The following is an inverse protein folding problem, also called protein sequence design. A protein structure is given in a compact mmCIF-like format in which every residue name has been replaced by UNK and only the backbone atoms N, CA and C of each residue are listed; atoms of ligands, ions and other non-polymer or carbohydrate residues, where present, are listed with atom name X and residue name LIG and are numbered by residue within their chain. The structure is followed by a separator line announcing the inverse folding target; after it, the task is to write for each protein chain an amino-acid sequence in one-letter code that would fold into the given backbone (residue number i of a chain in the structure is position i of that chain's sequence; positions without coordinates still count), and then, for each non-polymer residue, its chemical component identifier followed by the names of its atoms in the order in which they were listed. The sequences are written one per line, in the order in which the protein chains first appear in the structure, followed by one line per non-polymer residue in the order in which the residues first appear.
data_IF_887270792393
#
_entry.id   IF_887270792393
#
_cell.length_a   1.000
_cell.length_b   1.000
_cell.length_c   1.000
_cell.angle_alpha   90.00
_cell.angle_beta   90.00
_cell.angle_gamma   90.00
#
_symmetry.space_group_name_H-M   'P 1'
#
loop_
_entity.id
_entity.type
_entity.pdbx_description
1 polymer ?
#
# COMPACT_ATOMS: atom_id res chain seq x y z
N UNK A 1 10.85 10.87 -15.26
CA UNK A 1 11.47 12.54 -16.02
C UNK A 1 10.92 13.61 -15.05
N UNK A 2 9.38 13.23 -14.88
CA UNK A 2 9.16 14.45 -13.76
C UNK A 2 9.18 14.33 -12.43
N UNK A 3 9.77 13.29 -11.87
CA UNK A 3 10.36 13.34 -10.28
C UNK A 3 11.43 13.55 -10.36
N UNK A 4 12.46 13.53 -11.77
CA UNK A 4 13.94 14.00 -11.55
C UNK A 4 14.19 15.23 -11.57
N UNK A 5 13.01 16.08 -12.67
CA UNK A 5 13.08 17.43 -12.44
C UNK A 5 12.48 18.33 -11.02
N UNK A 6 11.62 17.12 -10.50
CA UNK A 6 11.35 17.71 -9.08
C UNK A 6 12.22 17.91 -7.99
N UNK A 7 13.28 16.68 -8.44
CA UNK A 7 14.29 16.67 -7.51
C UNK A 7 15.51 17.47 -7.78
N UNK A 8 15.85 17.62 -8.94
CA UNK A 8 16.57 18.20 -9.67
C UNK A 8 16.51 20.10 -9.39
N UNK A 9 15.31 20.09 -9.75
CA UNK A 9 15.36 21.70 -10.35
C UNK A 9 13.81 21.76 -10.13
N UNK A 10 13.73 22.21 -8.60
CA UNK A 10 12.32 22.57 -7.53
C UNK A 10 11.64 23.91 -8.05
N UNK A 11 12.20 24.70 -8.34
CA UNK A 11 11.79 26.01 -8.87
C UNK A 11 11.28 26.24 -10.44
N UNK A 12 12.15 25.43 -11.48
CA UNK A 12 10.81 25.23 -12.56
C UNK A 12 9.87 24.06 -12.63
N UNK A 13 9.92 23.01 -11.77
CA UNK A 13 9.32 22.31 -11.82
C UNK A 13 7.85 23.28 -10.96
N UNK A 14 7.88 24.29 -9.89
CA UNK A 14 6.96 24.83 -9.51
C UNK A 14 6.61 26.13 -10.48
N UNK A 15 7.22 26.64 -11.15
CA UNK A 15 6.92 27.45 -12.78
C UNK A 15 6.03 27.20 -13.45
N UNK A 16 6.50 25.87 -13.59
CA UNK A 16 5.48 25.11 -15.13
C UNK A 16 4.71 24.35 -14.49
N UNK A 17 4.06 24.62 -13.07
CA UNK A 17 3.07 23.71 -12.28
C UNK A 17 3.14 22.50 -12.67
N UNK A 18 4.10 21.62 -12.86
CA UNK A 18 4.29 20.43 -13.21
C UNK A 18 3.42 19.27 -12.15
N UNK A 19 2.80 18.26 -12.48
CA UNK A 19 1.98 17.21 -11.31
C UNK A 19 2.74 16.45 -11.75
N UNK A 20 3.32 15.60 -10.59
CA UNK A 20 3.98 14.01 -10.79
C UNK A 20 2.06 13.30 -11.13
N UNK A 21 1.23 13.73 -10.06
CA UNK A 21 0.08 12.76 -10.70
C UNK A 21 -0.97 13.10 -11.56
N UNK A 22 -1.50 12.35 -11.84
CA UNK A 22 -2.61 13.52 -13.38
C UNK A 22 -3.67 13.63 -12.27
N UNK A 23 -4.52 14.26 -12.32
CA UNK A 23 -5.66 14.74 -11.78
C UNK A 23 -6.53 14.06 -11.97
N UNK A 24 -6.82 13.10 -12.66
CA UNK A 24 -7.98 11.98 -12.93
C UNK A 24 -7.38 11.09 -11.96
N UNK A 25 -5.98 10.10 -11.59
CA UNK A 25 -5.72 8.85 -10.67
C UNK A 25 -6.01 10.18 -9.32
N UNK A 26 -5.73 11.15 -8.73
CA UNK A 26 -5.57 12.39 -7.75
C UNK A 26 -7.05 11.99 -7.20
N UNK A 27 -8.51 12.62 -7.83
CA UNK A 27 -9.58 12.50 -7.76
C UNK A 27 -9.89 11.42 -7.54
N UNK A 28 -9.80 10.17 -8.46
CA UNK A 28 -9.98 8.87 -7.99
C UNK A 28 -9.65 8.24 -7.08
N UNK A 29 -8.29 8.67 -6.40
CA UNK A 29 -7.86 7.79 -5.21
C UNK A 29 -8.40 8.90 -4.19
N UNK A 30 -8.71 10.11 -4.29
CA UNK A 30 -9.54 11.23 -3.27
C UNK A 30 -10.92 10.84 -2.79
N UNK A 31 -11.86 10.32 -3.75
CA UNK A 31 -13.03 9.66 -3.72
C UNK A 31 -12.86 7.99 -3.29
N UNK A 32 -12.06 7.61 -3.28
CA UNK A 32 -12.18 6.07 -2.69
C UNK A 32 -11.77 6.33 -1.47
N UNK A 33 -10.76 6.67 -1.02
CA UNK A 33 -10.50 7.35 0.69
C UNK A 33 -11.67 7.51 1.11
N UNK A 34 -11.92 8.82 0.98
CA UNK A 34 -13.31 9.36 1.29
C UNK A 34 -14.65 8.55 1.41
N UNK A 35 -15.00 8.29 0.13
CA UNK A 35 -16.34 7.52 0.38
C UNK A 35 -15.95 6.22 1.36
N UNK A 36 -14.55 5.50 1.13
CA UNK A 36 -14.27 4.53 2.13
C UNK A 36 -14.21 4.93 4.06
N UNK A 37 -14.04 6.09 4.07
CA UNK A 37 -14.02 6.90 5.56
C UNK A 37 -15.72 7.04 5.68
N UNK A 38 -16.37 7.51 4.50
CA UNK A 38 -17.98 8.04 5.01
C UNK A 38 -18.53 6.72 5.13
N UNK A 39 -18.11 5.47 4.62
CA UNK A 39 -19.14 4.36 4.92
C UNK A 39 -18.67 3.70 6.01
N UNK A 40 -17.46 3.91 6.64
CA UNK A 40 -16.72 3.01 8.23
C UNK A 40 -17.68 3.90 9.47
N UNK A 41 -17.61 5.46 8.63
CA UNK A 41 -18.30 6.18 9.81
C UNK A 41 -19.93 5.79 9.99
N UNK A 42 -20.49 6.01 8.75
CA UNK A 42 -21.74 5.95 8.45
C UNK A 42 -22.15 4.21 9.50
N UNK A 43 -21.71 3.13 8.95
CA UNK A 43 -21.68 1.81 9.04
C UNK A 43 -21.25 1.24 10.55
N UNK A 44 -20.17 2.32 11.04
CA UNK A 44 -19.15 2.02 12.48
C UNK A 44 -18.52 0.49 12.25
N UNK A 45 -17.87 0.63 10.83
CA UNK A 45 -16.94 -0.52 10.53
C UNK A 45 -15.80 -0.36 11.11
N UNK A 46 -15.08 -0.73 11.66
CA UNK A 46 -14.05 -0.69 12.75
C UNK A 46 -12.91 -2.39 11.72
N UNK A 47 -11.86 -1.65 10.96
CA UNK A 47 -10.65 -2.68 10.83
C UNK A 47 -9.60 -2.39 11.01
N UNK A 48 -8.43 -3.36 11.43
CA UNK A 48 -7.60 -2.75 11.83
C UNK A 48 -6.43 -3.25 10.88
N UNK A 49 -6.66 -1.33 10.18
CA UNK A 49 -6.13 -1.29 9.14
C UNK A 49 -5.32 0.25 9.31
N UNK A 50 -4.60 0.76 8.31
CA UNK A 50 -3.92 1.83 8.20
C UNK A 50 -4.90 3.07 8.80
N UNK A 51 -5.98 3.15 7.84
CA UNK A 51 -7.29 3.77 7.55
C UNK A 51 -7.70 3.98 8.91
N UNK A 52 -8.40 2.80 9.32
CA UNK A 52 -8.71 2.77 11.38
C UNK A 52 -7.96 3.55 11.51
N UNK A 53 -6.37 3.39 11.46
CA UNK A 53 -5.43 4.19 13.35
C UNK A 53 -5.61 5.52 12.42
N UNK A 54 -5.51 6.23 11.56
CA UNK A 54 -5.99 7.28 10.67
C UNK A 54 -6.96 8.43 11.31
N UNK A 55 -8.62 7.68 11.28
CA UNK A 55 -9.55 7.78 11.30
C UNK A 55 -9.51 8.06 12.75
N UNK A 56 -9.33 7.19 13.57
CA UNK A 56 -8.96 7.09 15.08
C UNK A 56 -8.34 8.00 15.91
N UNK A 57 -6.76 8.56 14.93
CA UNK A 57 -6.73 9.68 15.51
C UNK A 57 -7.06 10.93 14.86
N UNK A 58 -7.91 11.08 13.93
CA UNK A 58 -8.57 11.88 13.88
C UNK A 58 -9.76 12.60 14.88
N UNK A 59 -10.30 11.46 15.73
CA UNK A 59 -11.39 11.89 16.57
C UNK A 59 -10.87 11.92 17.79
N UNK A 60 -8.99 11.65 18.01
CA UNK A 60 -8.59 11.79 19.35
C UNK A 60 -7.83 13.47 19.53
N UNK A 61 -7.83 14.02 18.86
CA UNK A 61 -6.73 15.75 18.72
C UNK A 61 -7.94 16.33 19.10
N UNK A 62 -8.56 16.83 20.21
CA UNK A 62 -9.10 17.74 20.49
C UNK A 62 -8.30 19.73 20.83
N UNK A 63 -6.78 19.38 20.35
CA UNK A 63 -6.05 20.66 20.65
C UNK A 63 -4.72 20.67 19.54
N UNK A 64 -4.78 19.94 18.59
CA UNK A 64 -3.93 19.32 17.52
C UNK A 64 -4.24 19.59 16.42
N UNK A 65 -3.92 19.52 14.98
CA UNK A 65 -4.35 20.16 13.65
C UNK A 65 -4.75 18.43 13.37
N UNK A 66 -6.31 18.26 13.07
CA UNK A 66 -6.73 17.01 12.52
C UNK A 66 -6.52 16.88 11.17
N UNK A 67 -6.26 15.44 11.33
CA UNK A 67 -5.73 14.65 9.70
C UNK A 67 -7.23 14.97 9.06
N UNK A 68 -6.83 15.79 7.60
CA UNK A 68 -8.05 15.90 6.83
C UNK A 68 -7.89 15.08 6.11
N UNK A 69 -9.13 14.57 5.19
CA UNK A 69 -9.55 13.23 4.18
C UNK A 69 -8.00 14.02 2.84
N UNK A 70 -7.49 14.78 2.92
CA UNK A 70 -6.80 15.24 2.04
C UNK A 70 -5.20 14.75 2.76
N UNK A 71 -4.49 14.92 3.79
CA UNK A 71 -3.91 14.43 4.57
C UNK A 71 -3.68 12.75 4.23
N UNK A 72 -5.17 12.36 4.81
CA UNK A 72 -5.35 10.93 4.84
C UNK A 72 -5.30 10.11 3.55
N UNK A 73 -5.67 10.86 2.53
CA UNK A 73 -5.69 10.74 1.20
C UNK A 73 -4.41 10.79 0.75
N UNK A 74 -3.13 11.22 0.93
CA UNK A 74 -1.84 11.60 0.80
C UNK A 74 -1.23 10.30 1.25
N UNK A 75 -1.38 10.10 2.47
CA UNK A 75 -0.49 9.29 2.95
C UNK A 75 -0.78 7.87 2.34
N UNK A 76 -2.01 7.63 2.66
CA UNK A 76 -3.07 6.11 2.09
C UNK A 76 -2.14 5.79 0.78
N UNK A 77 -2.02 7.33 -0.39
CA UNK A 77 -1.23 6.81 -2.00
C UNK A 77 -0.15 6.93 -1.27
N UNK A 78 0.88 7.48 -0.64
CA UNK A 78 2.18 7.18 -0.61
C UNK A 78 2.66 5.82 -0.25
N UNK A 79 1.63 4.83 0.44
CA UNK A 79 1.47 3.79 0.80
C UNK A 79 1.85 2.93 -0.02
N UNK A 80 0.29 3.26 -0.10
CA UNK A 80 0.06 2.11 -1.67
C UNK A 80 1.32 2.63 -3.23
N UNK A 81 1.83 3.47 -3.26
CA UNK A 81 2.70 4.06 -4.15
C UNK A 81 3.99 3.39 -3.85
N UNK A 82 4.43 3.29 -2.36
CA UNK A 82 5.89 2.83 -2.37
C UNK A 82 5.76 1.31 -1.98
N UNK A 83 4.61 0.77 -1.54
CA UNK A 83 4.81 -0.70 -1.69
C UNK A 83 4.19 -1.51 -3.07
N UNK A 84 3.24 -1.12 -3.55
CA UNK A 84 3.28 -1.24 -4.94
C UNK A 84 4.07 -1.74 -6.07
N UNK A 85 4.94 -0.77 -6.71
CA UNK A 85 5.42 -1.19 -7.34
C UNK A 85 7.00 -1.91 -7.47
N UNK A 86 7.30 -1.41 -5.73
CA UNK A 86 8.84 -2.18 -5.52
C UNK A 86 8.40 -3.72 -5.67
N UNK A 87 7.20 -4.22 -5.18
CA UNK A 87 6.62 -5.90 -4.66
C UNK A 87 6.34 -6.42 -5.77
N UNK A 88 5.64 -5.57 -6.94
CA UNK A 88 5.21 -5.87 -7.67
C UNK A 88 6.41 -6.53 -8.79
N UNK A 89 6.87 -5.64 -9.15
CA UNK A 89 8.28 -6.05 -10.19
C UNK A 89 8.89 -7.23 -9.17
N UNK A 90 9.67 -7.03 -8.14
CA UNK A 90 10.18 -7.95 -6.95
C UNK A 90 9.47 -9.26 -7.62
N UNK A 91 8.11 -9.35 -6.92
CA UNK A 91 7.17 -10.75 -7.10
C UNK A 91 7.09 -11.35 -8.87
N UNK A 92 7.10 -10.61 -9.94
CA UNK A 92 7.59 -10.89 -11.37
C UNK A 92 8.90 -11.43 -11.39
N UNK A 93 10.18 -11.17 -10.99
CA UNK A 93 11.29 -11.44 -11.25
C UNK A 93 11.46 -12.70 -10.50
N UNK A 94 10.37 -13.32 -9.08
CA UNK A 94 10.99 -14.10 -8.32
C UNK A 94 10.19 -14.98 -9.48
N UNK A 95 8.44 -14.99 -9.56
CA UNK A 95 7.89 -16.05 -10.37
C UNK A 95 8.61 -16.41 -11.56
N UNK A 96 9.51 -15.60 -12.59
CA UNK A 96 10.53 -16.08 -13.51
C UNK A 96 11.48 -17.01 -12.80
N UNK A 97 12.25 -16.22 -11.56
CA UNK A 97 13.32 -17.28 -11.71
C UNK A 97 12.71 -18.68 -10.91
N UNK A 98 12.03 -19.17 -10.00
CA UNK A 98 11.35 -19.94 -9.81
C UNK A 98 10.45 -20.92 -11.23
N UNK A 99 9.85 -19.98 -11.92
CA UNK A 99 9.41 -20.99 -13.17
C UNK A 99 10.43 -21.47 -13.80
N UNK A 100 12.06 -21.02 -14.20
CA UNK A 100 13.05 -21.43 -15.07
C UNK A 100 13.72 -21.98 -14.68
N UNK A 101 14.15 -22.32 -12.89
CA UNK A 101 14.58 -23.00 -12.26
C UNK A 101 13.98 -24.30 -11.22
N UNK A 102 13.96 -25.53 -11.82
CA UNK A 102 13.38 -26.56 -11.46
C UNK A 102 13.32 -27.31 -10.16
N UNK A 103 14.39 -27.29 -9.84
CA UNK A 103 15.11 -27.64 -8.54
C UNK A 103 14.66 -26.48 -7.60
N UNK A 104 14.75 -24.91 -7.74
CA UNK A 104 14.32 -24.28 -6.84
C UNK A 104 12.39 -24.05 -6.72
N UNK A 105 12.15 -24.63 -7.54
CA UNK A 105 10.65 -24.63 -7.73
C UNK A 105 10.24 -25.74 -7.11
N UNK A 106 10.37 -27.14 -6.83
CA UNK A 106 10.56 -28.70 -6.45
C UNK A 106 10.99 -27.91 -4.73
N UNK A 107 12.28 -27.44 -4.15
CA UNK A 107 12.03 -27.35 -2.96
C UNK A 107 10.97 -26.46 -2.53
N UNK A 108 10.72 -25.37 -2.94
CA UNK A 108 9.14 -24.25 -2.56
C UNK A 108 8.44 -24.96 -2.71
N UNK A 109 7.78 -25.66 -3.32
CA UNK A 109 6.41 -26.82 -3.25
C UNK A 109 6.79 -27.90 -2.00
N UNK A 110 7.98 -28.13 -2.15
CA UNK A 110 8.04 -29.24 -0.65
C UNK A 110 8.21 -28.54 0.36
N UNK A 111 8.90 -27.28 0.15
CA UNK A 111 8.70 -26.21 2.25
C UNK A 111 7.01 -25.82 1.78
N UNK A 112 6.37 -25.61 0.74
CA UNK A 112 4.99 -25.10 1.08
C UNK A 112 3.83 -26.58 1.60
N UNK A 113 4.27 -27.41 0.94
CA UNK A 113 3.50 -28.88 1.32
C UNK A 113 3.85 -29.23 2.82
N UNK A 114 5.49 -29.04 3.18
CA UNK A 114 5.39 -29.53 4.60
C UNK A 114 4.90 -28.12 5.48
N UNK A 115 4.50 -27.27 5.34
CA UNK A 115 4.01 -26.17 6.54
C UNK A 115 2.42 -26.58 6.17
N UNK A 116 1.67 -26.67 5.47
CA UNK A 116 0.27 -26.98 5.08
C UNK A 116 0.03 -27.85 5.78
N UNK A 117 1.37 -29.56 5.80
CA UNK A 117 0.54 -30.77 6.59
C UNK A 117 1.18 -29.93 8.03
N UNK A 118 2.13 -29.64 8.46
CA UNK A 118 2.83 -29.25 9.61
C UNK A 118 1.37 -28.11 10.79
N UNK A 119 0.49 -27.27 9.50
CA UNK A 119 -0.57 -26.30 9.93
C UNK A 119 -2.07 -26.93 9.87
N UNK A 120 -2.24 -28.35 9.45
CA UNK A 120 -3.35 -28.69 9.08
C UNK A 120 -3.93 -28.16 8.38
N UNK A 121 -3.07 -27.27 7.41
CA UNK A 121 -3.76 -26.99 5.78
C UNK A 121 -3.80 -24.85 6.60
N UNK A 122 -3.77 -24.62 7.92
CA UNK A 122 -3.80 -23.25 8.56
C UNK A 122 -2.88 -22.51 8.11
N UNK A 123 -2.65 -21.84 7.23
CA UNK A 123 -1.49 -20.35 7.24
C UNK A 123 -1.82 -19.28 8.16
N UNK A 124 -0.89 -19.42 9.19
CA UNK A 124 -0.91 -18.61 10.59
C UNK A 124 0.49 -17.61 9.88
N UNK A 125 0.16 -16.41 11.12
CA UNK A 125 1.31 -15.49 10.48
C UNK A 125 2.45 -16.41 11.21
N UNK A 126 2.29 -17.11 12.14
CA UNK A 126 3.71 -17.73 12.42
C UNK A 126 3.99 -19.00 11.81
N UNK A 127 3.10 -19.61 10.87
CA UNK A 127 4.11 -20.25 9.70
C UNK A 127 4.49 -19.88 9.17
N UNK A 128 4.11 -18.50 8.50
CA UNK A 128 4.85 -17.64 7.66
C UNK A 128 6.32 -17.24 8.12
N UNK A 129 6.07 -17.03 9.08
CA UNK A 129 7.18 -16.41 9.84
C UNK A 129 8.63 -17.36 10.60
N UNK A 130 8.14 -18.19 10.57
CA UNK A 130 9.00 -19.81 10.94
C UNK A 130 10.15 -19.66 9.91
#
# INVERSE_FOLDING_TARGET
IKFFIFRSMPTLARVLKLKIVNEKNATFFRNLVETTIKIRDDKSIVRPDMLQLMIENRDKQNDKKELTIEDMTSQAFIFFFGGFETTSTLMSFAAHEIAVNEDVRKRLQDEIDQVLEDTNGQVSYEAINN
#
